data_IF_600151102550
#
_entry.id   IF_600151102550
#
_cell.length_a   1.000
_cell.length_b   1.000
_cell.length_c   1.000
_cell.angle_alpha   90.00
_cell.angle_beta   90.00
_cell.angle_gamma   90.00
#
_symmetry.space_group_name_H-M   'P 1'
#
loop_
_entity.id
_entity.type
_entity.pdbx_description
1 polymer ?
#
# COMPACT_ATOMS: atom_id res chain seq x y z
N UNK A 1 32.92 32.32 -22.47
CA UNK A 1 32.75 30.72 -23.20
C UNK A 1 33.39 30.01 -21.68
N UNK A 2 32.18 28.86 -22.10
CA UNK A 2 32.04 28.17 -20.52
C UNK A 2 31.17 28.53 -19.13
N UNK A 3 30.29 29.07 -20.12
CA UNK A 3 28.72 29.28 -19.23
C UNK A 3 27.58 29.45 -19.61
N UNK A 4 27.75 28.95 -21.17
CA UNK A 4 26.67 28.72 -22.07
C UNK A 4 26.19 27.74 -22.29
N UNK A 5 27.02 26.47 -21.88
CA UNK A 5 26.58 24.77 -21.99
C UNK A 5 26.31 24.19 -21.04
N UNK A 6 25.52 24.53 -20.11
CA UNK A 6 25.21 23.40 -18.69
C UNK A 6 23.58 23.46 -18.64
N UNK A 7 23.40 24.59 -19.48
CA UNK A 7 21.49 25.36 -19.65
C UNK A 7 20.46 24.75 -20.68
N UNK A 8 21.15 23.75 -21.72
CA UNK A 8 20.63 23.36 -23.11
C UNK A 8 20.36 21.84 -22.55
N UNK A 9 19.75 21.37 -21.76
CA UNK A 9 19.60 19.52 -21.49
C UNK A 9 18.69 19.23 -20.50
N UNK A 10 17.79 20.69 -19.75
CA UNK A 10 16.37 20.37 -19.51
C UNK A 10 15.70 21.82 -20.20
N UNK A 11 13.85 20.85 -20.78
CA UNK A 11 12.89 20.97 -21.69
C UNK A 11 13.66 20.91 -23.57
N UNK A 12 13.59 19.92 -23.38
CA UNK A 12 12.60 19.64 -24.34
C UNK A 12 12.24 17.83 -24.70
N UNK A 13 11.18 17.51 -23.47
CA UNK A 13 11.10 16.24 -23.72
C UNK A 13 8.98 16.65 -23.23
N UNK A 14 8.54 17.21 -24.49
CA UNK A 14 7.15 17.07 -24.65
C UNK A 14 6.74 15.68 -24.14
N UNK A 15 6.82 15.32 -22.78
CA UNK A 15 4.99 14.18 -22.62
C UNK A 15 4.06 15.25 -22.76
N UNK A 16 3.39 14.42 -24.35
CA UNK A 16 2.39 14.49 -24.78
C UNK A 16 2.01 13.70 -23.39
N UNK A 17 1.30 14.17 -22.14
CA UNK A 17 0.05 13.67 -21.25
C UNK A 17 -1.21 13.44 -22.33
N UNK A 18 -1.00 12.63 -23.09
CA UNK A 18 -2.48 12.12 -23.57
C UNK A 18 -3.43 12.16 -22.26
N UNK A 19 -4.35 12.60 -21.62
CA UNK A 19 -5.62 12.78 -21.08
C UNK A 19 -6.06 11.24 -21.39
N UNK A 20 -6.32 10.62 -20.58
CA UNK A 20 -7.80 9.51 -20.90
C UNK A 20 -8.77 9.79 -22.32
N UNK A 21 -8.79 9.44 -22.61
CA UNK A 21 -9.73 9.65 -23.67
C UNK A 21 -10.80 8.84 -23.79
N UNK A 22 -12.00 9.44 -23.63
CA UNK A 22 -13.86 8.67 -23.09
C UNK A 22 -14.43 9.13 -24.57
N UNK A 23 -14.72 8.01 -25.20
CA UNK A 23 -15.33 8.53 -26.90
C UNK A 23 -16.69 7.51 -27.04
N UNK A 24 -17.84 7.76 -27.81
CA UNK A 24 -18.46 6.80 -28.22
C UNK A 24 -17.87 5.51 -28.95
N UNK A 25 -18.44 4.56 -28.97
CA UNK A 25 -17.45 3.45 -29.54
C UNK A 25 -18.06 3.40 -30.86
N UNK A 26 -17.39 3.17 -32.24
CA UNK A 26 -17.45 2.68 -33.43
C UNK A 26 -17.69 1.59 -33.89
N UNK A 27 -18.39 1.44 -34.94
CA UNK A 27 -17.91 0.14 -35.54
C UNK A 27 -16.63 -0.54 -36.23
N UNK A 28 -15.29 0.22 -36.35
CA UNK A 28 -14.79 0.44 -36.67
C UNK A 28 -13.69 -0.03 -34.67
N UNK A 29 -14.10 0.24 -33.68
CA UNK A 29 -13.81 0.16 -32.92
C UNK A 29 -14.00 -1.15 -32.04
N UNK A 30 -14.81 -1.66 -32.40
CA UNK A 30 -15.11 -3.10 -32.05
C UNK A 30 -14.82 -4.27 -32.94
N UNK A 31 -14.19 -4.31 -33.92
CA UNK A 31 -13.72 -4.76 -35.11
C UNK A 31 -11.85 -4.76 -34.50
N UNK A 32 -11.59 -3.51 -33.77
CA UNK A 32 -10.14 -3.42 -33.45
C UNK A 32 -9.91 -4.33 -32.07
N UNK A 33 -8.64 -5.31 -32.60
CA UNK A 33 -8.52 -6.46 -31.41
C UNK A 33 -7.31 -5.72 -30.60
N UNK A 34 -6.85 -4.30 -30.36
CA UNK A 34 -6.21 -3.50 -29.99
C UNK A 34 -7.17 -3.27 -28.55
N UNK A 35 -8.28 -3.09 -28.49
CA UNK A 35 -9.25 -2.81 -27.82
C UNK A 35 -9.62 -4.22 -26.93
N UNK A 36 -10.16 -3.84 -25.80
CA UNK A 36 -10.47 -4.81 -24.67
C UNK A 36 -11.88 -4.49 -24.66
N UNK A 37 -12.69 -5.51 -25.38
CA UNK A 37 -13.95 -5.55 -25.37
C UNK A 37 -14.81 -5.62 -23.84
N UNK A 38 -15.66 -5.36 -23.06
CA UNK A 38 -16.06 -5.58 -21.89
C UNK A 38 -17.69 -5.47 -21.79
N UNK A 39 -18.48 -6.86 -22.46
CA UNK A 39 -19.53 -6.75 -22.19
C UNK A 39 -20.23 -6.94 -21.19
N UNK A 40 -21.30 -5.89 -20.41
CA UNK A 40 -22.19 -6.24 -18.91
C UNK A 40 -20.84 -6.40 -17.79
N UNK A 41 -20.34 -5.50 -17.39
CA UNK A 41 -19.11 -5.36 -16.44
C UNK A 41 -19.79 -5.11 -14.86
N UNK A 42 -19.83 -6.63 -14.13
CA UNK A 42 -19.80 -6.84 -12.78
C UNK A 42 -18.84 -7.10 -12.40
N UNK A 43 -18.33 -6.79 -11.37
CA UNK A 43 -17.33 -6.54 -10.52
C UNK A 43 -16.00 -5.98 -10.49
N UNK A 44 -14.37 -6.71 -10.47
CA UNK A 44 -13.81 -6.11 -10.87
C UNK A 44 -12.80 -6.61 -11.69
N UNK A 45 -12.03 -6.03 -13.32
CA UNK A 45 -11.77 -6.39 -13.97
C UNK A 45 -10.03 -5.27 -14.04
N UNK A 46 -9.20 -6.56 -15.20
CA UNK A 46 -7.82 -6.63 -15.43
C UNK A 46 -7.47 -5.88 -16.40
N UNK A 47 -7.15 -5.37 -16.74
CA UNK A 47 -6.76 -4.76 -18.25
C UNK A 47 -4.80 -4.31 -18.17
N UNK A 48 -4.38 -4.85 -19.34
CA UNK A 48 -2.62 -4.99 -19.55
C UNK A 48 -2.46 -4.42 -20.91
N UNK A 49 -2.04 -2.82 -20.12
CA UNK A 49 -1.28 -2.15 -21.21
C UNK A 49 -0.32 -2.65 -22.59
N UNK A 50 0.25 -4.03 -22.07
CA UNK A 50 1.36 -4.58 -23.27
C UNK A 50 0.30 -5.00 -24.04
N UNK A 51 -1.11 -5.53 -23.70
CA UNK A 51 -1.72 -6.16 -24.59
C UNK A 51 -2.91 -5.64 -25.38
N UNK A 52 -3.12 -4.74 -24.59
CA UNK A 52 -4.53 -3.63 -25.12
C UNK A 52 -4.67 -2.18 -25.03
N UNK A 53 -4.69 -0.87 -26.61
CA UNK A 53 -4.36 0.01 -26.02
C UNK A 53 -5.67 0.66 -25.53
N UNK A 54 -6.63 0.20 -25.33
CA UNK A 54 -7.86 0.57 -24.44
C UNK A 54 -8.75 -0.13 -24.45
N UNK A 55 -10.09 0.24 -23.95
CA UNK A 55 -11.12 -0.72 -23.12
C UNK A 55 -12.38 0.00 -24.28
N UNK A 56 -13.28 -1.18 -24.39
CA UNK A 56 -14.29 -0.90 -25.19
C UNK A 56 -15.72 -1.41 -24.04
N UNK A 57 -16.11 -0.24 -23.75
CA UNK A 57 -17.47 -1.15 -22.38
C UNK A 57 -18.55 -0.51 -23.20
N UNK A 58 -18.91 -2.00 -23.46
CA UNK A 58 -20.33 -2.59 -24.20
C UNK A 58 -21.99 -3.00 -23.20
N UNK A 59 -22.99 -1.63 -23.65
CA UNK A 59 -23.84 -1.59 -22.22
C UNK A 59 -24.75 -2.73 -22.91
N UNK A 60 -25.53 -3.47 -22.67
CA UNK A 60 -26.27 -4.55 -23.37
C UNK A 60 -28.07 -3.64 -22.43
N UNK A 61 -28.01 -3.09 -23.60
CA UNK A 61 -29.24 -2.87 -24.29
C UNK A 61 -30.51 -1.88 -23.23
N UNK A 62 -29.96 -2.21 -21.63
CA UNK A 62 -30.92 -0.87 -20.55
C UNK A 62 -31.33 -0.33 -21.04
N UNK A 63 -30.88 0.57 -21.85
CA UNK A 63 -30.94 2.30 -22.09
C UNK A 63 -30.82 2.18 -23.58
N UNK A 64 -32.06 1.62 -23.26
CA UNK A 64 -32.98 1.33 -25.26
C UNK A 64 -33.78 2.99 -25.24
N UNK A 65 -33.13 4.06 -25.32
CA UNK A 65 -34.02 5.30 -25.66
C UNK A 65 -32.66 6.57 -25.98
N UNK A 66 -32.40 6.85 -26.51
CA UNK A 66 -31.33 7.72 -27.70
C UNK A 66 -31.79 9.18 -27.10
N UNK A 67 -32.84 9.59 -25.81
CA UNK A 67 -33.01 10.52 -25.36
C UNK A 67 -33.41 10.67 -23.90
N UNK A 68 -32.09 9.85 -23.43
CA UNK A 68 -31.63 9.72 -21.80
C UNK A 68 -30.16 10.43 -22.15
N UNK A 69 -30.38 11.90 -21.37
CA UNK A 69 -28.72 11.88 -21.20
C UNK A 69 -28.03 10.93 -19.72
N UNK A 70 -26.72 10.41 -20.33
CA UNK A 70 -26.23 9.50 -19.36
C UNK A 70 -24.72 9.89 -18.94
N UNK A 71 -24.50 9.57 -17.27
CA UNK A 71 -22.87 10.14 -17.02
C UNK A 71 -22.35 8.66 -16.45
N UNK A 72 -21.16 9.15 -17.11
CA UNK A 72 -19.89 8.34 -16.44
C UNK A 72 -18.91 9.34 -15.59
N UNK A 73 -19.13 8.68 -14.31
CA UNK A 73 -17.48 8.98 -13.43
C UNK A 73 -16.43 8.18 -13.40
N UNK A 74 -15.34 8.83 -14.16
CA UNK A 74 -14.10 8.82 -14.21
C UNK A 74 -13.15 8.97 -13.55
N UNK A 75 -12.41 8.81 -12.83
CA UNK A 75 -10.85 9.54 -11.93
C UNK A 75 -11.57 10.89 -11.66
N UNK A 76 -12.28 10.61 -10.75
CA UNK A 76 -13.39 12.03 -9.98
C UNK A 76 -14.16 13.05 -11.29
N UNK A 77 -13.96 12.86 -12.09
CA UNK A 77 -14.83 13.43 -13.30
C UNK A 77 -15.45 12.92 -13.84
N UNK A 78 -16.66 13.90 -14.27
CA UNK A 78 -18.23 13.17 -14.40
C UNK A 78 -18.30 13.65 -15.98
N UNK A 79 -18.47 12.97 -17.05
CA UNK A 79 -18.69 13.19 -18.49
C UNK A 79 -20.08 12.94 -18.96
N UNK A 80 -20.68 13.09 -19.79
CA UNK A 80 -22.46 13.70 -20.35
C UNK A 80 -22.12 12.96 -21.18
N UNK A 81 -22.99 11.80 -21.80
CA UNK A 81 -22.95 11.43 -23.29
C UNK A 81 -24.54 11.23 -23.60
N UNK A 82 -25.18 11.35 -25.25
CA UNK A 82 -26.54 11.17 -25.35
C UNK A 82 -26.37 10.07 -25.99
N UNK A 83 -26.14 9.29 -25.91
CA UNK A 83 -25.50 7.27 -27.47
C UNK A 83 -26.63 6.65 -26.95
N UNK A 84 -27.05 5.29 -27.59
CA UNK A 84 -26.84 3.96 -27.18
C UNK A 84 -25.83 2.93 -27.70
N UNK A 85 -24.71 3.76 -28.10
CA UNK A 85 -22.97 3.05 -28.19
C UNK A 85 -22.69 3.03 -27.08
N UNK A 86 -21.57 2.04 -27.21
CA UNK A 86 -20.46 1.60 -26.38
C UNK A 86 -19.55 3.15 -26.21
N UNK A 87 -19.12 3.36 -24.66
CA UNK A 87 -17.92 3.62 -24.87
C UNK A 87 -16.34 3.30 -25.49
N UNK A 88 -15.51 3.95 -25.78
CA UNK A 88 -14.13 3.62 -25.79
C UNK A 88 -13.06 4.41 -25.03
N UNK A 89 -12.21 3.62 -23.74
CA UNK A 89 -11.63 4.22 -23.32
C UNK A 89 -10.11 4.20 -23.78
N UNK A 90 -9.21 5.44 -23.84
CA UNK A 90 -8.16 5.43 -24.83
C UNK A 90 -6.62 6.01 -23.67
N UNK A 91 -5.88 6.15 -23.97
CA UNK A 91 -4.76 6.42 -23.18
C UNK A 91 -4.75 6.06 -21.54
N UNK A 92 -5.49 5.00 -20.90
CA UNK A 92 -5.43 4.37 -20.00
C UNK A 92 -3.92 4.36 -19.60
N UNK A 93 -4.14 5.12 -17.78
CA UNK A 93 -2.65 4.79 -17.24
C UNK A 93 -2.69 3.53 -16.68
N UNK A 94 -1.28 3.23 -16.01
CA UNK A 94 -1.61 1.90 -15.01
C UNK A 94 -2.26 2.53 -13.22
N UNK A 95 -3.51 1.76 -13.09
CA UNK A 95 -3.93 2.29 -11.89
C UNK A 95 -5.31 1.85 -11.19
N UNK A 96 -5.17 1.71 -10.45
CA UNK A 96 -7.17 1.27 -9.96
C UNK A 96 -7.86 2.27 -9.97
N UNK A 97 -9.43 2.07 -11.13
CA UNK A 97 -9.98 3.08 -11.70
C UNK A 97 -11.41 2.20 -11.02
N UNK A 98 -12.46 3.36 -10.91
CA UNK A 98 -13.64 3.00 -10.60
C UNK A 98 -14.26 3.70 -11.72
N UNK A 99 -14.90 2.66 -12.25
CA UNK A 99 -16.02 3.54 -13.51
C UNK A 99 -17.74 3.68 -12.79
N UNK A 100 -18.35 4.36 -12.89
CA UNK A 100 -19.33 4.46 -12.47
C UNK A 100 -20.52 5.39 -13.49
N UNK A 101 -21.75 4.68 -13.49
CA UNK A 101 -22.56 5.15 -14.72
C UNK A 101 -24.06 5.02 -14.33
N UNK A 102 -24.93 6.14 -15.22
CA UNK A 102 -26.26 6.17 -14.50
C UNK A 102 -26.91 7.47 -14.90
N UNK A 103 -27.88 8.05 -13.93
CA UNK A 103 -28.21 9.22 -14.52
C UNK A 103 -28.31 10.54 -13.83
N UNK A 104 -27.53 11.64 -14.22
CA UNK A 104 -27.19 12.78 -13.17
C UNK A 104 -28.16 12.93 -11.88
N UNK A 105 -27.75 13.73 -10.69
CA UNK A 105 -28.55 14.26 -10.37
C UNK A 105 -28.19 15.99 -10.07
N UNK A 106 -29.11 17.00 -9.40
CA UNK A 106 -28.38 18.38 -9.53
C UNK A 106 -27.34 17.73 -8.28
N UNK A 107 -26.08 18.07 -8.92
CA UNK A 107 -24.83 17.60 -8.69
C UNK A 107 -23.84 17.19 -9.04
N UNK A 108 -22.38 17.02 -8.76
CA UNK A 108 -21.58 15.85 -9.60
C UNK A 108 -21.58 14.52 -9.67
N UNK A 109 -23.12 14.05 -8.90
CA UNK A 109 -22.84 12.61 -8.66
C UNK A 109 -24.13 11.71 -9.11
N UNK A 110 -24.42 10.42 -9.15
CA UNK A 110 -25.09 9.65 -10.07
C UNK A 110 -26.35 8.93 -9.48
N UNK A 111 -27.38 8.86 -9.82
CA UNK A 111 -28.56 8.56 -9.44
C UNK A 111 -29.10 7.02 -10.17
N UNK A 112 -28.75 6.00 -9.07
CA UNK A 112 -29.09 4.50 -9.86
C UNK A 112 -27.67 4.06 -10.30
N UNK A 113 -26.21 4.41 -9.72
CA UNK A 113 -25.14 4.21 -10.41
C UNK A 113 -24.64 2.79 -10.23
N UNK A 114 -24.71 2.29 -11.29
CA UNK A 114 -23.61 0.83 -11.51
C UNK A 114 -22.45 1.08 -11.35
N UNK A 115 -21.53 0.71 -10.68
CA UNK A 115 -19.80 0.50 -11.07
C UNK A 115 -19.52 -0.88 -11.24
N UNK A 116 -17.84 -0.79 -11.55
CA UNK A 116 -17.21 -1.53 -11.35
C UNK A 116 -15.98 -0.98 -11.01
N UNK A 117 -15.00 -1.88 -10.77
CA UNK A 117 -13.39 -1.48 -10.52
C UNK A 117 -12.42 -1.62 -11.65
N UNK A 118 -12.12 -1.31 -12.02
CA UNK A 118 -10.68 -1.64 -13.22
C UNK A 118 -9.65 -1.29 -12.51
N UNK A 119 -9.00 -2.25 -12.90
CA UNK A 119 -7.09 -2.62 -12.69
C UNK A 119 -6.50 -2.62 -13.45
N UNK A 120 -5.68 -1.39 -14.08
CA UNK A 120 -4.79 -1.01 -15.05
C UNK A 120 -3.61 -1.03 -14.72
N UNK A 121 -3.03 -2.24 -15.62
CA UNK A 121 -1.24 -2.69 -14.87
C UNK A 121 -0.56 -2.42 -16.33
N UNK A 122 0.62 -1.98 -16.28
CA UNK A 122 1.61 -1.78 -17.53
C UNK A 122 1.90 -2.74 -18.11
N UNK A 123 2.18 -4.14 -17.47
CA UNK A 123 2.65 -5.13 -18.35
C UNK A 123 2.28 -6.81 -17.71
N UNK A 124 1.58 -7.54 -18.74
CA UNK A 124 1.14 -8.69 -18.11
C UNK A 124 2.08 -9.97 -17.68
N UNK A 125 1.93 -9.86 -15.88
CA UNK A 125 2.38 -11.13 -16.11
C UNK A 125 2.69 -12.63 -16.53
N UNK A 126 4.15 -12.63 -16.54
CA UNK A 126 4.48 -14.18 -16.92
C UNK A 126 3.87 -15.38 -16.87
N UNK A 127 3.40 -15.53 -15.32
CA UNK A 127 2.85 -16.27 -14.68
C UNK A 127 1.23 -15.80 -13.84
N UNK A 128 0.37 -16.22 -14.12
CA UNK A 128 -0.82 -15.78 -13.94
C UNK A 128 -1.22 -16.52 -13.23
N UNK A 129 -1.42 -17.83 -13.26
CA UNK A 129 -1.54 -18.74 -12.16
C UNK A 129 -1.37 -18.77 -10.87
N UNK A 130 -2.09 -19.13 -9.75
CA UNK A 130 -2.01 -18.78 -8.42
C UNK A 130 -1.15 -19.98 -7.80
N UNK A 131 -1.48 -21.08 -8.13
CA UNK A 131 -0.20 -22.55 -7.89
C UNK A 131 1.23 -22.03 -8.44
N UNK A 132 1.67 -21.91 -9.84
CA UNK A 132 2.85 -21.29 -10.00
C UNK A 132 3.69 -19.90 -9.70
N UNK A 133 2.41 -19.31 -9.00
CA UNK A 133 3.18 -17.89 -8.37
C UNK A 133 3.29 -18.30 -7.25
N UNK A 134 2.55 -19.27 -6.10
CA UNK A 134 2.68 -19.54 -4.94
C UNK A 134 4.41 -20.73 -4.76
N UNK A 135 3.86 -21.89 -5.97
CA UNK A 135 5.69 -22.32 -6.31
C UNK A 135 6.75 -21.82 -6.15
N UNK A 136 6.46 -20.36 -6.87
CA UNK A 136 8.12 -19.80 -7.10
C UNK A 136 8.16 -19.21 -5.91
N UNK A 137 7.19 -18.21 -5.15
CA UNK A 137 7.74 -17.75 -3.58
C UNK A 137 7.76 -18.75 -3.04
N UNK A 138 7.27 -19.90 -2.77
CA UNK A 138 7.71 -21.31 -1.42
C UNK A 138 9.78 -21.78 -1.69
N UNK A 139 9.52 -21.71 -3.23
CA UNK A 139 10.79 -22.20 -3.88
C UNK A 139 11.43 -21.08 -4.07
N UNK A 140 11.30 -19.74 -3.96
CA UNK A 140 12.35 -19.05 -3.45
C UNK A 140 12.52 -18.52 -1.69
N UNK A 141 11.73 -18.69 -1.15
CA UNK A 141 12.16 -19.16 -0.05
C UNK A 141 12.99 -19.88 0.74
N UNK A 142 12.48 -21.29 -0.14
CA UNK A 142 13.48 -22.36 0.36
C UNK A 142 15.15 -22.90 -0.26
N UNK A 143 14.92 -21.67 -1.40
CA UNK A 143 16.48 -21.69 -1.78
C UNK A 143 17.24 -20.49 -1.25
N UNK A 144 16.41 -19.47 -0.63
CA UNK A 144 17.17 -18.44 -0.06
C UNK A 144 17.54 -19.44 1.65
N UNK A 145 16.72 -19.70 2.34
CA UNK A 145 17.42 -20.53 3.70
C UNK A 145 18.22 -21.68 3.78
N UNK A 146 17.96 -22.46 2.17
CA UNK A 146 18.89 -23.60 2.05
C UNK A 146 20.42 -22.87 1.57
N UNK A 147 20.60 -22.10 0.87
CA UNK A 147 22.30 -21.53 0.69
C UNK A 147 22.27 -20.55 1.58
N UNK A 148 21.45 -20.31 2.55
CA UNK A 148 22.30 -19.38 3.70
C UNK A 148 22.73 -20.31 4.68
N UNK A 149 22.03 -21.70 4.69
CA UNK A 149 22.44 -22.74 5.22
C UNK A 149 23.89 -23.22 5.07
N UNK A 150 24.38 -22.98 3.92
CA UNK A 150 25.86 -23.42 3.32
C UNK A 150 26.97 -22.76 3.71
N UNK A 151 27.86 -23.12 3.87
CA UNK A 151 29.26 -22.65 4.62
C UNK A 151 29.95 -21.68 3.11
N UNK A 152 29.36 -22.19 1.92
CA UNK A 152 30.10 -21.18 1.02
C UNK A 152 29.34 -19.83 0.51
N UNK A 153 28.12 -19.70 1.00
CA UNK A 153 27.77 -18.61 0.89
C UNK A 153 27.85 -17.72 2.16
N UNK A 154 28.04 -18.49 3.21
CA UNK A 154 28.46 -17.74 4.80
C UNK A 154 29.30 -16.01 4.38
N UNK A 155 30.02 -15.69 3.26
CA UNK A 155 30.77 -14.59 3.01
C UNK A 155 29.29 -13.48 2.57
N UNK A 156 28.64 -14.67 1.55
CA UNK A 156 27.28 -13.49 0.89
C UNK A 156 26.18 -12.61 2.26
N UNK A 157 26.09 -14.02 3.14
CA UNK A 157 24.84 -13.78 4.01
C UNK A 157 25.63 -13.36 5.46
N UNK A 158 26.68 -13.16 5.35
CA UNK A 158 27.34 -11.89 6.25
C UNK A 158 26.90 -10.52 5.68
N UNK A 159 27.01 -10.52 4.68
CA UNK A 159 26.62 -8.62 4.16
C UNK A 159 25.01 -8.65 3.58
N UNK A 160 24.52 -9.90 3.62
CA UNK A 160 23.15 -9.91 2.42
C UNK A 160 22.30 -10.69 3.77
N UNK A 161 21.39 -9.94 5.11
CA UNK A 161 20.36 -10.81 5.60
C UNK A 161 19.93 -11.78 5.17
N UNK A 162 19.54 -12.88 5.52
CA UNK A 162 18.52 -13.83 4.49
C UNK A 162 17.12 -13.47 4.31
N UNK A 163 16.88 -12.36 5.42
CA UNK A 163 15.76 -11.51 5.70
C UNK A 163 15.03 -10.68 4.39
N UNK A 164 16.46 -10.15 4.09
CA UNK A 164 16.16 -9.00 3.39
C UNK A 164 15.95 -9.44 1.83
N UNK A 165 15.99 -10.92 1.34
CA UNK A 165 16.51 -11.48 0.30
C UNK A 165 14.69 -12.00 -0.12
N UNK A 166 14.12 -12.71 1.22
CA UNK A 166 12.94 -12.86 1.46
C UNK A 166 12.01 -11.67 0.88
N UNK A 167 12.39 -10.35 1.49
CA UNK A 167 11.58 -9.10 1.29
C UNK A 167 12.15 -8.60 -0.37
N UNK A 168 13.42 -8.49 -0.76
CA UNK A 168 13.64 -8.27 -2.30
C UNK A 168 13.31 -8.54 -3.31
N UNK A 169 13.48 -9.95 -3.14
CA UNK A 169 13.40 -11.01 -4.44
C UNK A 169 11.90 -11.13 -4.90
N UNK A 170 10.97 -11.46 -4.18
CA UNK A 170 9.46 -11.27 -4.43
C UNK A 170 9.12 -9.50 -5.13
N UNK A 171 9.63 -8.83 -4.45
CA UNK A 171 9.56 -7.40 -5.25
C UNK A 171 10.18 -7.59 -6.62
N UNK A 172 11.42 -8.11 -6.63
CA UNK A 172 11.85 -7.96 -7.90
C UNK A 172 11.07 -8.80 -9.36
N UNK A 173 10.70 -9.75 -8.56
CA UNK A 173 10.00 -10.76 -9.47
C UNK A 173 8.66 -9.85 -10.08
N UNK A 174 7.72 -9.59 -8.85
CA UNK A 174 6.79 -8.07 -9.17
C UNK A 174 7.41 -7.32 -10.42
N UNK A 175 8.37 -6.03 -10.25
CA UNK A 175 8.58 -5.47 -10.94
C UNK A 175 9.06 -5.65 -12.33
N UNK A 176 9.86 -7.13 -12.53
CA UNK A 176 10.20 -7.62 -13.56
C UNK A 176 9.20 -7.85 -14.53
N UNK A 177 7.44 -8.30 -14.10
CA UNK A 177 6.66 -8.48 -14.16
C UNK A 177 6.66 -10.06 -14.51
N UNK A 178 7.24 -10.93 -13.32
CA UNK A 178 7.49 -12.25 -13.25
C UNK A 178 6.02 -12.77 -12.80
N UNK A 179 5.49 -12.20 -11.52
CA UNK A 179 4.42 -12.43 -11.24
C UNK A 179 3.64 -11.01 -11.03
N UNK A 180 2.12 -10.93 -10.52
CA UNK A 180 1.74 -9.59 -9.79
C UNK A 180 1.25 -9.82 -9.09
N UNK A 181 1.39 -9.53 -7.87
CA UNK A 181 0.58 -9.72 -6.60
C UNK A 181 -0.35 -8.78 -6.25
N UNK A 182 -1.07 -7.96 -6.85
CA UNK A 182 -2.03 -7.18 -7.21
C UNK A 182 -3.22 -8.12 -8.15
N UNK A 183 -2.60 -8.37 -8.72
CA UNK A 183 -3.98 -9.39 -9.48
C UNK A 183 -4.15 -10.79 -9.08
N UNK A 184 -3.44 -10.90 -8.18
CA UNK A 184 -3.12 -12.73 -7.79
C UNK A 184 -4.20 -12.58 -6.19
N UNK A 185 -4.99 -13.85 -6.57
CA UNK A 185 -5.43 -13.81 -5.16
C UNK A 185 -4.95 -14.30 -4.22
N UNK A 186 -3.68 -14.84 -4.09
CA UNK A 186 -2.62 -14.93 -3.25
C UNK A 186 -2.80 -13.86 -2.28
N UNK A 187 -2.73 -12.53 -3.09
CA UNK A 187 -2.46 -11.69 -1.90
C UNK A 187 -3.81 -11.37 -0.68
N UNK A 188 -5.03 -11.29 -1.52
CA UNK A 188 -6.19 -11.22 -0.93
C UNK A 188 -6.38 -12.88 0.50
N UNK A 189 -5.82 -14.02 0.15
CA UNK A 189 -5.75 -15.18 0.97
C UNK A 189 -4.41 -14.22 2.16
N UNK A 190 -2.94 -14.18 1.51
CA UNK A 190 -1.91 -13.75 2.77
C UNK A 190 -2.34 -12.56 3.56
N UNK A 191 -3.28 -11.35 2.83
CA UNK A 191 -3.95 -9.86 4.05
C UNK A 191 -4.57 -10.64 4.45
N UNK A 192 -5.84 -10.81 4.41
CA UNK A 192 -6.68 -11.19 5.15
C UNK A 192 -6.39 -12.57 5.94
N UNK A 193 -6.00 -13.83 5.95
CA UNK A 193 -6.21 -14.89 6.95
C UNK A 193 -4.70 -15.20 7.47
N UNK A 194 -3.65 -15.36 6.34
CA UNK A 194 -2.56 -15.58 7.00
C UNK A 194 -1.60 -14.61 7.66
N UNK A 195 -1.72 -13.14 7.30
CA UNK A 195 -1.16 -11.80 7.81
C UNK A 195 -1.88 -11.62 9.70
N UNK A 196 -3.06 -11.81 9.55
CA UNK A 196 -4.22 -11.87 10.92
C UNK A 196 -3.76 -12.91 11.97
N UNK A 197 -3.67 -14.16 11.13
CA UNK A 197 -2.86 -15.44 11.72
C UNK A 197 -1.55 -15.17 12.19
N UNK A 198 -0.47 -14.93 11.59
CA UNK A 198 0.95 -14.44 12.18
C UNK A 198 1.23 -13.20 13.23
N UNK A 199 0.33 -12.51 12.72
CA UNK A 199 0.11 -11.20 14.23
C UNK A 199 -0.42 -12.16 15.30
N UNK A 200 -1.78 -12.55 15.24
CA UNK A 200 -1.79 -13.40 16.52
C UNK A 200 -0.74 -14.56 17.17
N UNK A 201 -0.07 -15.52 16.46
CA UNK A 201 0.73 -16.23 16.51
C UNK A 201 2.29 -15.07 17.23
N UNK A 202 2.91 -14.17 16.02
CA UNK A 202 3.36 -13.53 16.89
C UNK A 202 3.45 -13.01 18.27
N UNK A 203 1.62 -12.04 18.51
CA UNK A 203 1.78 -11.88 20.22
C UNK A 203 1.82 -12.73 20.85
N UNK A 204 1.34 -13.68 21.05
CA UNK A 204 1.52 -15.30 21.58
C UNK A 204 2.83 -15.18 21.86
N UNK A 205 4.09 -15.66 21.01
CA UNK A 205 5.72 -15.79 20.90
C UNK A 205 6.44 -14.26 21.73
N UNK A 206 5.29 -13.31 22.59
CA UNK A 206 6.26 -12.09 22.65
C UNK A 206 6.41 -12.36 24.53
N UNK A 207 7.85 -12.25 24.82
CA UNK A 207 7.63 -11.98 25.87
C UNK A 207 7.52 -10.80 26.78
N UNK A 208 6.04 -10.54 26.89
CA UNK A 208 5.43 -9.42 27.75
C UNK A 208 6.08 -8.81 28.95
N UNK A 209 6.51 -9.71 29.74
CA UNK A 209 7.30 -9.55 30.82
C UNK A 209 8.65 -9.29 31.07
N UNK A 210 9.33 -9.80 30.03
CA UNK A 210 10.68 -9.61 29.35
C UNK A 210 10.88 -7.56 28.82
N UNK A 211 9.71 -7.43 27.90
CA UNK A 211 9.29 -6.26 27.64
C UNK A 211 9.42 -5.32 28.79
N UNK A 212 8.39 -5.34 29.49
CA UNK A 212 8.03 -4.34 30.81
C UNK A 212 9.73 -4.63 31.65
N UNK A 213 10.36 -5.83 31.54
CA UNK A 213 11.83 -5.53 32.62
C UNK A 213 12.82 -4.68 31.60
N UNK A 214 12.35 -4.31 30.77
CA UNK A 214 13.45 -2.96 30.00
C UNK A 214 13.15 -1.71 30.60
N UNK A 215 11.66 -1.75 30.98
CA UNK A 215 11.45 -0.60 32.26
C UNK A 215 11.89 0.73 31.49
N UNK A 216 12.24 1.99 32.11
CA UNK A 216 12.41 3.01 31.01
C UNK A 216 12.96 3.00 30.25
N UNK A 217 13.83 2.14 29.81
CA UNK A 217 14.66 2.28 28.57
C UNK A 217 13.62 2.11 27.42
N UNK A 218 12.77 0.90 27.46
CA UNK A 218 11.96 0.53 26.34
C UNK A 218 10.99 1.92 25.86
N UNK A 219 10.54 2.84 27.27
CA UNK A 219 9.85 4.06 27.01
C UNK A 219 10.52 5.10 26.55
N UNK A 220 11.87 5.50 26.81
CA UNK A 220 13.09 6.17 26.23
C UNK A 220 12.92 6.13 24.95
N UNK A 221 13.24 4.66 24.57
CA UNK A 221 13.42 4.64 23.07
C UNK A 221 12.65 4.94 22.22
N UNK A 222 11.11 4.44 22.62
CA UNK A 222 10.33 5.16 21.94
C UNK A 222 10.12 6.48 21.67
N UNK A 223 10.36 7.26 22.62
CA UNK A 223 10.36 8.76 23.13
C UNK A 223 11.21 9.42 22.05
N UNK A 224 12.31 8.88 22.12
CA UNK A 224 13.76 9.32 21.26
C UNK A 224 13.47 9.17 20.00
N UNK A 225 12.97 7.92 19.36
CA UNK A 225 12.61 7.86 17.95
C UNK A 225 11.46 8.65 17.31
N UNK A 226 10.06 8.71 18.57
CA UNK A 226 9.18 9.38 18.18
C UNK A 226 9.65 11.27 18.09
N UNK A 227 9.81 11.60 18.84
CA UNK A 227 10.98 13.19 19.12
C UNK A 227 11.88 13.26 17.41
N UNK A 228 12.04 12.25 17.18
CA UNK A 228 13.04 12.39 16.20
C UNK A 228 12.22 12.28 14.78
N UNK A 229 11.27 11.93 14.74
CA UNK A 229 10.35 11.93 13.51
C UNK A 229 9.66 13.40 13.44
N UNK A 230 9.57 13.90 14.68
CA UNK A 230 8.73 15.02 15.11
C UNK A 230 9.13 16.29 15.12
N UNK A 231 10.27 16.53 15.32
CA UNK A 231 11.96 17.67 14.90
C UNK A 231 12.11 17.13 13.74
N UNK A 232 12.64 15.74 12.73
CA UNK A 232 12.76 15.62 11.88
C UNK A 232 11.82 16.26 10.53
N UNK A 233 10.68 16.11 10.66
CA UNK A 233 9.85 16.40 9.28
C UNK A 233 9.77 17.84 9.52
N UNK A 234 9.97 18.79 10.52
CA UNK A 234 9.54 20.27 10.35
C UNK A 234 11.26 20.65 10.06
N UNK A 235 12.36 19.95 10.70
CA UNK A 235 13.51 20.49 9.85
C UNK A 235 13.71 19.85 8.44
N UNK A 236 13.41 19.04 8.30
CA UNK A 236 13.38 18.70 6.66
C UNK A 236 12.78 19.40 5.70
N UNK A 237 11.83 20.20 6.22
CA UNK A 237 10.69 21.60 5.55
C UNK A 237 11.65 22.65 5.83
N UNK A 238 11.75 22.67 6.84
CA UNK A 238 13.11 24.16 6.80
C UNK A 238 14.07 23.85 6.14
N UNK A 239 15.03 22.74 5.71
CA UNK A 239 16.40 22.93 4.99
C UNK A 239 15.78 22.96 3.60
N UNK A 240 14.56 22.09 2.84
CA UNK A 240 14.11 21.77 2.04
C UNK A 240 13.34 23.72 1.52
N UNK A 241 12.72 24.25 2.36
CA UNK A 241 12.05 25.78 2.36
C UNK A 241 13.10 27.16 1.84
N UNK A 242 14.35 26.44 2.36
CA UNK A 242 15.53 27.53 2.70
C UNK A 242 15.99 27.34 1.18
N UNK A 243 15.83 26.46 0.17
CA UNK A 243 16.04 26.25 -1.22
C UNK A 243 15.00 26.41 -2.25
N UNK A 244 14.05 25.91 -1.89
CA UNK A 244 13.58 25.83 -2.74
C UNK A 244 11.44 26.52 -1.68
N UNK A 245 11.67 27.75 -2.03
CA UNK A 245 10.37 28.02 -0.43
C UNK A 245 8.81 27.80 -1.55
N UNK A 246 8.87 27.99 -3.12
CA UNK A 246 8.22 27.63 -3.66
C UNK A 246 7.14 25.84 -3.62
N UNK A 247 8.00 25.15 -3.60
CA UNK A 247 7.95 23.59 -3.48
C UNK A 247 6.86 23.65 -2.35
N UNK A 248 6.92 24.09 -1.33
CA UNK A 248 6.18 23.92 0.51
C UNK A 248 4.94 24.11 0.19
N UNK A 249 4.57 25.34 -0.91
CA UNK A 249 2.87 25.60 -1.26
C UNK A 249 2.61 26.11 0.37
N UNK A 250 3.14 27.02 1.03
CA UNK A 250 2.68 27.37 2.46
C UNK A 250 1.46 27.06 3.15
N UNK A 251 0.21 27.92 3.36
CA UNK A 251 -0.61 27.44 3.94
C UNK A 251 -1.55 26.81 2.85
N UNK A 252 -1.46 26.14 1.38
CA UNK A 252 -2.41 26.01 0.65
C UNK A 252 -2.91 24.50 1.11
N UNK A 253 -4.01 24.43 0.31
CA UNK A 253 -4.83 22.85 0.79
C UNK A 253 -3.90 21.99 -0.01
N UNK A 254 -2.42 22.56 -0.98
CA UNK A 254 -1.83 21.23 -1.18
C UNK A 254 -0.29 21.46 -0.60
N UNK A 255 -0.18 22.17 0.68
CA UNK A 255 0.86 22.39 1.37
C UNK A 255 1.29 20.62 1.83
N UNK A 256 2.72 20.83 1.47
CA UNK A 256 3.22 19.60 1.42
C UNK A 256 3.83 18.56 2.87
N UNK A 257 3.50 20.26 3.90
CA UNK A 257 3.19 19.63 5.44
C UNK A 257 2.07 18.18 5.73
N UNK A 258 0.87 19.22 4.78
CA UNK A 258 0.00 18.16 5.09
C UNK A 258 0.40 16.73 5.11
N UNK A 259 0.46 16.51 3.80
CA UNK A 259 0.83 15.41 3.25
C UNK A 259 2.14 14.71 3.98
N UNK A 260 3.44 15.21 4.63
CA UNK A 260 4.11 14.67 5.56
C UNK A 260 3.69 14.20 6.60
N UNK A 261 2.60 15.18 7.06
CA UNK A 261 2.07 14.67 8.73
C UNK A 261 1.59 13.56 8.63
N UNK A 262 0.94 13.21 7.38
CA UNK A 262 -0.02 11.32 7.00
C UNK A 262 1.43 10.52 7.31
N UNK A 263 2.59 10.72 6.77
CA UNK A 263 3.69 10.12 6.69
C UNK A 263 4.54 9.91 7.86
N UNK A 264 4.21 11.11 8.72
CA UNK A 264 4.89 10.80 10.37
C UNK A 264 3.52 10.25 10.89
N UNK A 265 2.66 10.27 10.46
CA UNK A 265 1.69 9.26 11.88
C UNK A 265 1.94 7.71 11.25
N UNK A 266 2.59 7.50 9.81
CA UNK A 266 2.48 5.80 9.65
C UNK A 266 4.13 5.27 10.14
N UNK A 267 4.93 6.21 10.60
CA UNK A 267 5.95 6.07 11.34
C UNK A 267 6.27 6.02 12.79
N UNK A 268 4.69 6.44 13.25
CA UNK A 268 4.80 6.61 14.63
C UNK A 268 3.85 5.21 15.36
N UNK A 269 2.71 5.56 14.16
CA UNK A 269 1.83 4.36 14.80
C UNK A 269 1.32 3.59 13.67
N UNK A 270 1.59 3.51 12.47
CA UNK A 270 1.50 2.77 11.36
C UNK A 270 -0.19 3.21 10.32
N UNK A 271 -0.25 2.41 9.70
CA UNK A 271 -1.34 3.15 8.49
C UNK A 271 -2.82 3.77 9.54
N UNK A 272 -2.89 3.22 10.67
CA UNK A 272 -4.41 3.83 10.93
C UNK A 272 -4.00 5.30 11.78
N UNK A 273 -2.78 5.84 12.45
CA UNK A 273 -2.29 6.94 12.43
C UNK A 273 -2.01 7.69 11.55
N UNK A 274 -1.60 7.16 9.99
CA UNK A 274 -1.62 7.83 8.82
C UNK A 274 -3.38 8.27 8.24
N UNK A 275 -3.64 7.54 8.51
CA UNK A 275 -5.38 7.71 8.12
C UNK A 275 -5.84 9.08 9.38
N UNK A 276 -5.73 9.02 10.41
CA UNK A 276 -6.16 9.60 11.21
C UNK A 276 -5.14 11.30 11.22
N UNK A 277 -3.93 11.52 10.86
CA UNK A 277 -3.48 12.40 10.44
C UNK A 277 -4.12 12.91 9.22
N UNK A 278 -4.53 12.23 7.76
CA UNK A 278 -4.95 12.53 7.01
C UNK A 278 -6.13 13.76 7.12
N UNK A 279 -7.28 13.14 7.59
CA UNK A 279 -7.87 13.32 8.42
C UNK A 279 -8.08 14.76 9.33
N UNK A 280 -6.98 14.66 10.22
CA UNK A 280 -6.81 16.13 10.80
C UNK A 280 -5.97 17.38 10.28
N UNK A 281 -5.10 16.66 9.57
CA UNK A 281 -4.24 18.27 8.74
C UNK A 281 -4.96 18.76 7.33
N UNK A 282 -6.06 18.20 6.98
CA UNK A 282 -7.34 18.24 5.77
C UNK A 282 -6.33 17.65 4.38
N UNK A 283 -5.94 16.79 4.59
CA UNK A 283 -5.04 16.16 3.58
C UNK A 283 -5.51 16.23 2.23
N UNK A 284 -5.47 16.45 1.26
CA UNK A 284 -6.37 16.45 0.10
C UNK A 284 -5.97 14.65 -0.61
N UNK A 285 -7.16 13.84 -0.95
CA UNK A 285 -6.59 12.98 -1.12
C UNK A 285 -5.64 12.74 -2.56
N UNK A 286 -5.05 13.49 -3.13
CA UNK A 286 -4.27 13.30 -4.48
C UNK A 286 -3.24 13.25 -3.68
N UNK A 287 -2.74 14.55 -3.15
CA UNK A 287 -1.55 14.49 -1.77
C UNK A 287 -1.16 13.23 -0.96
N UNK A 288 -2.24 13.07 -0.48
CA UNK A 288 -2.58 11.49 0.40
C UNK A 288 -1.93 10.61 -0.30
N UNK A 289 -2.20 10.17 -1.53
CA UNK A 289 -1.86 9.21 -2.45
C UNK A 289 -0.62 9.21 -2.50
N UNK A 290 -0.15 10.37 -2.83
CA UNK A 290 1.40 10.38 -3.55
C UNK A 290 2.20 10.07 -2.49
N UNK A 291 1.48 10.67 -1.22
CA UNK A 291 2.58 10.08 0.54
C UNK A 291 2.70 9.16 0.15
N UNK A 292 1.43 8.06 0.49
CA UNK A 292 1.43 6.80 0.65
C UNK A 292 2.14 6.03 -0.31
N UNK A 293 2.38 6.70 -1.52
CA UNK A 293 3.73 5.95 -2.67
C UNK A 293 5.27 6.13 -2.08
N UNK A 294 5.24 7.48 -1.50
CA UNK A 294 6.37 7.82 -1.09
C UNK A 294 7.13 7.08 0.18
N UNK A 295 5.99 6.91 1.31
CA UNK A 295 6.26 6.20 2.47
C UNK A 295 6.56 4.56 2.01
N UNK A 296 5.81 4.07 1.27
CA UNK A 296 6.11 2.62 0.82
C UNK A 296 7.31 2.76 0.41
N UNK A 297 7.83 3.62 -0.38
CA UNK A 297 9.21 3.36 -1.38
C UNK A 297 10.03 3.41 -0.58
N UNK A 298 10.15 4.62 0.76
CA UNK A 298 11.48 5.11 1.67
C UNK A 298 10.99 4.05 2.64
N UNK A 299 9.89 3.49 3.45
CA UNK A 299 9.89 1.96 4.53
C UNK A 299 10.70 1.00 3.73
N UNK A 300 10.59 0.61 2.62
CA UNK A 300 11.20 0.08 1.87
C UNK A 300 12.84 -0.35 1.74
N UNK A 301 12.99 0.75 1.13
CA UNK A 301 14.79 1.64 1.24
C UNK A 301 15.10 1.48 2.75
N UNK A 302 14.28 1.81 3.53
CA UNK A 302 15.18 2.21 4.56
C UNK A 302 14.83 1.05 5.57
N UNK A 303 13.90 -0.18 5.31
CA UNK A 303 14.08 -1.51 5.62
C UNK A 303 15.57 -2.45 5.51
N UNK A 304 15.56 -1.79 4.45
CA UNK A 304 17.21 -2.87 3.98
C UNK A 304 18.65 -2.36 4.81
N UNK A 305 18.19 -1.10 5.54
CA UNK A 305 19.52 -0.04 5.65
C UNK A 305 19.13 -0.85 7.48
N UNK A 306 18.34 -0.74 7.82
CA UNK A 306 17.85 -1.55 9.48
C UNK A 306 18.24 -2.68 9.45
N UNK A 307 17.61 -3.84 8.49
CA UNK A 307 18.16 -4.91 8.49
C UNK A 307 19.51 -5.48 8.30
N UNK A 308 19.98 -4.36 7.59
CA UNK A 308 21.95 -4.50 7.26
C UNK A 308 22.44 -4.12 8.87
N UNK A 309 22.05 -3.23 9.35
CA UNK A 309 22.63 -2.30 10.62
C UNK A 309 22.59 -3.39 11.98
N UNK A 310 20.64 -4.28 12.10
CA UNK A 310 20.76 -5.28 12.91
C UNK A 310 22.22 -5.88 12.60
N UNK A 311 22.71 -6.74 11.87
CA UNK A 311 23.56 -7.36 11.91
C UNK A 311 24.79 -6.66 12.18
N UNK A 312 24.85 -6.07 12.63
CA UNK A 312 26.30 -4.93 13.08
C UNK A 312 26.01 -4.11 14.36
N UNK A 313 24.61 -4.57 14.62
CA UNK A 313 24.67 -3.86 16.53
C UNK A 313 25.85 -3.43 17.35
N UNK A 314 26.84 -4.68 17.67
CA UNK A 314 28.15 -4.34 18.62
C UNK A 314 28.58 -3.19 17.87
N UNK A 315 29.06 -2.85 16.97
CA UNK A 315 29.86 -1.93 16.24
C UNK A 315 29.34 -0.79 16.43
N UNK A 316 27.85 -0.61 16.28
CA UNK A 316 27.15 0.72 16.26
C UNK A 316 27.06 1.18 18.05
N UNK A 317 27.07 -0.05 18.76
CA UNK A 317 26.93 0.22 19.96
C UNK A 317 28.19 0.68 20.42
N UNK A 318 29.40 0.44 20.51
CA UNK A 318 30.53 1.00 20.37
C UNK A 318 30.81 2.25 20.16
N UNK A 319 30.41 2.26 18.57
CA UNK A 319 30.32 3.99 17.73
C UNK A 319 30.08 4.88 18.73
N UNK A 320 28.82 4.77 18.81
CA UNK A 320 27.74 5.55 19.65
C UNK A 320 27.71 5.57 21.17
N UNK A 321 28.60 4.91 21.76
CA UNK A 321 29.09 4.39 23.37
C UNK A 321 27.53 4.14 23.83
N UNK A 322 26.58 3.00 23.09
CA UNK A 322 25.44 2.94 23.57
C UNK A 322 25.71 1.58 24.88
N UNK A 323 24.79 1.83 25.82
CA UNK A 323 24.63 0.83 27.20
C UNK A 323 23.03 0.12 26.23
N UNK A 324 23.59 -0.93 25.82
CA UNK A 324 22.78 -2.43 25.09
C UNK A 324 22.67 -3.67 26.85
N UNK A 325 23.20 -3.67 27.25
CA UNK A 325 23.15 -4.84 28.55
C UNK A 325 21.70 -4.99 29.05
N UNK A 326 20.84 -4.31 29.30
CA UNK A 326 18.74 -4.87 29.15
C UNK A 326 18.62 -5.31 28.05
N UNK A 327 19.05 -5.21 26.80
CA UNK A 327 18.01 -5.57 25.06
C UNK A 327 19.42 -6.80 25.31
N UNK A 328 20.64 -6.86 25.51
CA UNK A 328 21.30 -8.46 25.46
C UNK A 328 20.64 -9.16 26.24
N UNK A 329 20.43 -8.62 27.86
CA UNK A 329 19.77 -9.78 28.93
C UNK A 329 18.59 -10.32 28.55
N UNK A 330 18.05 -9.85 27.84
CA UNK A 330 16.35 -10.32 27.77
C UNK A 330 16.94 -11.04 26.15
N UNK A 331 17.96 -10.73 25.01
CA UNK A 331 17.81 -11.71 23.86
C UNK A 331 18.38 -12.59 24.37
N UNK A 332 19.44 -12.38 25.35
CA UNK A 332 19.85 -14.44 25.71
C UNK A 332 19.28 -14.85 26.34
N UNK A 333 18.17 -13.88 27.49
CA UNK A 333 17.01 -15.11 27.95
C UNK A 333 16.04 -15.49 26.79
N UNK A 334 15.58 -15.28 25.77
CA UNK A 334 14.46 -15.19 25.03
C UNK A 334 15.38 -16.83 23.96
N UNK A 335 16.75 -16.25 23.75
CA UNK A 335 17.69 -17.73 23.03
C UNK A 335 17.61 -18.48 23.97
N UNK A 336 17.94 -18.81 24.85
CA UNK A 336 18.09 -19.46 25.85
C UNK A 336 16.55 -20.75 26.43
N UNK A 337 15.37 -19.72 26.56
CA UNK A 337 14.24 -20.03 26.60
C UNK A 337 13.99 -21.00 24.90
N UNK A 338 14.03 -20.14 24.25
CA UNK A 338 13.78 -21.20 22.89
C UNK A 338 14.93 -22.05 22.99
N UNK A 339 15.44 -21.93 23.29
CA UNK A 339 16.68 -23.20 22.84
C UNK A 339 16.08 -24.57 23.79
N UNK A 340 15.63 -24.32 25.17
CA UNK A 340 15.02 -25.19 26.26
C UNK A 340 13.90 -25.80 25.76
N UNK A 341 13.13 -25.38 25.19
CA UNK A 341 11.90 -25.48 24.45
C UNK A 341 11.93 -26.53 23.27
N UNK A 342 13.17 -26.28 22.55
CA UNK A 342 13.45 -26.20 20.99
C UNK A 342 13.40 -28.08 20.50
N UNK A 343 12.29 -27.94 19.67
CA UNK A 343 11.87 -29.33 19.41
C UNK A 343 11.11 -29.57 18.10
N UNK A 344 11.16 -30.34 17.32
CA UNK A 344 10.70 -30.50 16.33
C UNK A 344 9.13 -31.06 16.28
N UNK A 345 8.23 -30.26 15.92
CA UNK A 345 7.06 -29.81 16.06
C UNK A 345 5.91 -31.13 15.53
N UNK A 346 5.48 -31.70 16.07
CA UNK A 346 4.69 -32.99 16.03
C UNK A 346 3.57 -32.60 15.14
N UNK A 347 2.71 -33.54 14.85
CA UNK A 347 1.59 -33.26 13.63
C UNK A 347 0.42 -32.22 14.70
N UNK A 348 0.35 -33.09 15.69
CA UNK A 348 -0.70 -32.45 17.03
C UNK A 348 -0.31 -30.63 17.00
N UNK A 349 1.24 -30.61 17.17
CA UNK A 349 1.79 -29.13 17.64
C UNK A 349 1.09 -28.17 16.86
N UNK A 350 1.10 -28.75 15.01
CA UNK A 350 1.21 -27.97 14.06
C UNK A 350 -0.09 -27.76 13.91
N UNK A 351 -1.48 -29.04 14.24
CA UNK A 351 -2.65 -28.77 14.31
C UNK A 351 -3.32 -27.75 15.49
N UNK A 352 -2.65 -27.82 16.33
CA UNK A 352 -3.03 -26.70 17.60
C UNK A 352 -2.57 -25.12 16.89
N UNK A 353 -1.90 -24.67 16.47
CA UNK A 353 -0.68 -23.54 16.23
C UNK A 353 -1.92 -23.14 15.24
N UNK A 354 -2.05 -23.77 14.03
CA UNK A 354 -3.16 -23.25 13.08
C UNK A 354 -4.67 -23.34 13.85
N UNK A 355 -4.84 -24.34 14.20
CA UNK A 355 -6.29 -24.11 15.56
C UNK A 355 -6.58 -22.92 15.87
N UNK A 356 -5.46 -22.53 16.95
CA UNK A 356 -5.52 -20.98 17.67
C UNK A 356 -5.25 -19.97 17.22
N UNK A 357 -4.65 -20.14 15.80
CA UNK A 357 -4.42 -19.04 14.86
C UNK A 357 -5.58 -18.63 13.85
N UNK A 358 -5.86 -19.19 13.64
CA UNK A 358 -7.53 -19.50 12.77
C UNK A 358 -8.75 -19.36 13.47
N UNK A 359 -8.95 -19.61 14.21
CA UNK A 359 -9.60 -19.53 15.81
C UNK A 359 -9.92 -18.14 15.69
N UNK A 360 -8.95 -17.23 16.19
CA UNK A 360 -8.72 -16.06 16.58
C UNK A 360 -8.66 -14.87 15.57
N UNK A 361 -8.32 -15.29 14.29
CA UNK A 361 -9.10 -14.92 13.12
C UNK A 361 -10.03 -14.86 12.64
N UNK A 362 -11.06 -15.89 12.93
CA UNK A 362 -12.30 -16.06 13.02
C UNK A 362 -13.25 -15.27 13.86
N UNK A 363 -12.69 -14.92 15.08
CA UNK A 363 -13.52 -14.53 16.07
C UNK A 363 -13.03 -13.08 15.71
N UNK A 364 -12.21 -12.32 15.36
CA UNK A 364 -11.80 -11.08 15.25
C UNK A 364 -12.63 -10.47 14.22
N UNK A 365 -13.22 -11.27 13.15
CA UNK A 365 -13.89 -11.27 11.81
C UNK A 365 -15.50 -10.92 12.19
N UNK A 366 -15.91 -12.28 13.12
CA UNK A 366 -16.87 -11.78 13.25
C UNK A 366 -17.07 -10.84 14.44
N UNK A 367 -16.21 -10.66 15.58
CA UNK A 367 -16.43 -9.11 16.29
C UNK A 367 -16.58 -8.13 15.37
N UNK A 368 -15.83 -8.15 14.57
CA UNK A 368 -15.85 -7.01 13.51
C UNK A 368 -17.35 -6.65 12.97
N UNK A 369 -18.14 -7.63 12.65
CA UNK A 369 -19.96 -7.24 12.38
C UNK A 369 -20.31 -6.62 13.46
N UNK A 370 -19.87 -6.20 14.51
CA UNK A 370 -20.86 -5.88 15.79
C UNK A 370 -19.80 -4.21 16.24
N UNK A 371 -18.53 -4.74 15.69
CA UNK A 371 -17.75 -3.48 16.82
C UNK A 371 -17.50 -2.17 15.61
N UNK A 372 -17.20 -2.72 13.99
CA UNK A 372 -17.57 -1.70 13.17
C UNK A 372 -18.83 -1.02 12.96
N UNK A 373 -20.32 -1.20 12.78
CA UNK A 373 -20.68 -0.72 13.21
C UNK A 373 -21.32 0.38 14.17
N UNK A 374 -20.94 -0.08 15.41
CA UNK A 374 -20.96 0.16 16.63
C UNK A 374 -20.06 1.76 16.70
N UNK A 375 -18.48 1.49 16.24
CA UNK A 375 -17.58 2.67 16.01
C UNK A 375 -18.32 3.89 15.00
N UNK A 376 -18.49 3.10 13.90
CA UNK A 376 -19.59 3.78 12.98
C UNK A 376 -20.52 5.05 13.18
N UNK A 377 -21.60 4.38 14.24
CA UNK A 377 -22.06 4.69 14.90
C UNK A 377 -22.08 6.51 15.65
N UNK A 378 -20.92 5.79 16.70
CA UNK A 378 -20.56 6.55 17.11
C UNK A 378 -19.73 7.71 16.89
N UNK A 379 -18.67 7.87 15.76
CA UNK A 379 -18.22 8.76 14.45
C UNK A 379 -19.37 9.54 13.96
N UNK A 380 -20.46 8.74 13.90
CA UNK A 380 -21.34 9.66 13.40
C UNK A 380 -22.12 10.70 13.91
N UNK A 381 -22.32 10.71 15.43
CA UNK A 381 -22.84 11.44 16.35
C UNK A 381 -21.99 12.22 16.89
N UNK A 382 -20.32 12.33 16.80
CA UNK A 382 -19.66 12.94 17.09
C UNK A 382 -19.41 14.21 15.97
N UNK A 383 -19.46 13.23 15.13
CA UNK A 383 -19.61 14.41 13.65
C UNK A 383 -21.03 15.61 13.71
N UNK A 384 -21.84 14.92 14.39
CA UNK A 384 -23.22 15.41 14.53
C UNK A 384 -23.59 15.91 15.51
N UNK A 385 -22.22 16.37 16.79
CA UNK A 385 -22.69 17.19 18.47
C UNK A 385 -21.85 18.11 17.68
N UNK A 386 -20.64 18.28 17.04
CA UNK A 386 -19.82 18.86 16.52
C UNK A 386 -20.54 20.14 15.69
N UNK A 387 -21.69 19.87 14.63
CA UNK A 387 -22.39 20.62 13.71
C UNK A 387 -22.81 20.98 14.52
N UNK A 388 -23.95 20.90 15.90
CA UNK A 388 -24.48 21.58 16.93
C UNK A 388 -23.95 22.65 17.28
N UNK A 389 -22.57 22.35 17.84
CA UNK A 389 -21.74 23.51 18.61
C UNK A 389 -20.91 25.19 17.46
N UNK A 390 -21.58 24.01 15.90
CA UNK A 390 -20.85 25.30 15.42
C UNK A 390 -21.73 26.11 14.70
N UNK A 391 -22.89 25.89 15.14
CA UNK A 391 -24.33 26.49 15.02
C UNK A 391 -24.78 27.63 15.88
N UNK A 392 -23.94 27.39 16.95
CA UNK A 392 -24.43 28.37 17.85
C UNK A 392 -23.06 29.29 18.49
N UNK A 393 -22.15 28.68 17.67
CA UNK A 393 -20.67 29.90 16.95
C UNK A 393 -20.52 30.95 15.72
#
# INVERSE_FOLDING_TARGET
MLRVIILSFFCVATLISSATTITESTPTDYANDALTNLHTAKGKFSLYLDKSEGLILDWPNELSQPTDSFFVKFDSNLYGFITDKGLTFENLKAGDYEISWGKATDGNDIVKAKSFGLKVFNKTPWFKHEAIVLALLLGLLALVFYTNSLPSFSKFYKFVPALLLCYFLPAILNSAGIINGQDSQLYYVSSRFLLPASLVLLCLSIDLKGILNLGPKALIMFFAATLGVVIGGPLALWIVGSFTPDALGGDSANALWRGLSTVAGSWIGGGANQTALKEIADCPEGLFSNMILVDVALANVWMAFLLFGAGMDKKINKFLKADNTAVEALQTKVENYQASISRAPSLKDLMIICGVAFLAVGLAHWGANFLSPWIGGGISDMKAGGSVIALYM
#
